data_IF_675813161012
#
_entry.id   IF_675813161012
#
_cell.length_a   1.000
_cell.length_b   1.000
_cell.length_c   1.000
_cell.angle_alpha   90.00
_cell.angle_beta   90.00
_cell.angle_gamma   90.00
#
_symmetry.space_group_name_H-M   'P 1'
#
loop_
_entity.id
_entity.type
_entity.pdbx_description
1 polymer ?
#
# COMPACT_ATOMS: atom_id res chain seq x y z
N UNK A 1 1.49 -10.49 44.29
CA UNK A 1 0.28 -9.39 43.82
C UNK A 1 0.81 -9.08 42.07
N UNK A 2 0.06 -10.08 41.62
CA UNK A 2 -0.11 -10.04 40.34
C UNK A 2 -1.26 -8.95 39.66
N UNK A 3 -0.83 -8.30 39.16
CA UNK A 3 -1.66 -6.43 38.09
C UNK A 3 -2.12 -7.63 37.13
N UNK A 4 -3.45 -7.17 37.27
CA UNK A 4 -4.17 -7.94 36.57
C UNK A 4 -3.95 -7.15 34.68
N UNK A 5 -3.43 -7.11 33.92
CA UNK A 5 -3.62 -6.52 32.56
C UNK A 5 -4.74 -6.39 32.04
N UNK A 6 -5.47 -4.86 32.51
CA UNK A 6 -6.61 -4.57 32.11
C UNK A 6 -7.02 -4.80 30.73
N UNK A 7 -7.79 -5.95 30.08
CA UNK A 7 -8.28 -6.15 28.92
C UNK A 7 -9.18 -5.57 28.18
N UNK A 8 -8.25 -4.36 27.11
CA UNK A 8 -9.48 -3.36 26.74
C UNK A 8 -10.14 -4.38 25.73
N UNK A 9 -11.36 -4.84 26.23
CA UNK A 9 -12.62 -5.72 25.52
C UNK A 9 -13.14 -4.86 23.95
N UNK A 10 -12.71 -3.80 23.82
CA UNK A 10 -13.45 -2.94 22.80
C UNK A 10 -13.18 -2.64 21.43
N UNK A 11 -11.90 -3.54 21.11
CA UNK A 11 -10.70 -3.25 19.61
C UNK A 11 -10.66 -4.70 19.14
N UNK A 12 -11.47 -5.65 19.50
CA UNK A 12 -10.86 -7.45 18.89
C UNK A 12 -10.08 -7.38 17.45
N UNK A 13 -11.07 -6.97 16.87
CA UNK A 13 -10.95 -6.91 14.93
C UNK A 13 -9.78 -6.06 14.93
N UNK A 14 -9.54 -4.78 15.09
CA UNK A 14 -8.14 -3.88 14.91
C UNK A 14 -6.95 -4.68 15.40
N UNK A 15 -7.13 -5.67 16.54
CA UNK A 15 -5.71 -5.93 17.43
C UNK A 15 -5.79 -7.42 16.65
N UNK A 16 -6.49 -8.48 15.94
CA UNK A 16 -6.10 -9.48 15.06
C UNK A 16 -5.84 -9.12 14.05
N UNK A 17 -6.12 -7.82 12.92
CA UNK A 17 -5.45 -7.28 12.44
C UNK A 17 -3.89 -6.79 12.27
N UNK A 18 -3.90 -6.20 13.15
CA UNK A 18 -2.11 -5.84 14.10
C UNK A 18 -1.34 -7.06 13.85
N UNK A 19 -1.89 -8.18 14.58
CA UNK A 19 -0.95 -9.39 14.96
C UNK A 19 -1.64 -10.42 14.03
N UNK A 20 -2.08 -10.24 13.04
CA UNK A 20 -1.80 -11.23 11.56
C UNK A 20 -0.63 -10.09 10.40
N UNK A 21 -0.77 -8.92 10.96
CA UNK A 21 0.28 -8.03 10.02
C UNK A 21 1.78 -8.59 10.95
N UNK A 22 2.01 -8.37 12.03
CA UNK A 22 2.79 -8.79 12.63
C UNK A 22 3.39 -10.24 12.11
N UNK A 23 2.55 -10.94 11.94
CA UNK A 23 2.84 -12.86 11.82
C UNK A 23 3.01 -12.67 9.92
N UNK A 24 2.62 -11.83 9.58
CA UNK A 24 2.99 -11.61 7.70
C UNK A 24 4.54 -11.44 7.68
N UNK A 25 4.77 -10.19 8.35
CA UNK A 25 6.29 -9.44 8.36
C UNK A 25 7.00 -10.72 9.03
N UNK A 26 6.73 -11.33 9.63
CA UNK A 26 7.92 -11.81 10.59
C UNK A 26 8.34 -13.52 9.88
N UNK A 27 7.11 -14.13 9.25
CA UNK A 27 7.29 -15.23 8.61
C UNK A 27 6.33 -15.53 7.43
N UNK A 28 5.80 -14.42 6.82
CA UNK A 28 5.66 -14.49 5.47
C UNK A 28 3.91 -15.38 5.70
N UNK A 29 3.35 -15.18 4.44
CA UNK A 29 1.96 -15.97 4.12
C UNK A 29 1.66 -17.08 4.37
N UNK A 30 3.17 -18.16 4.42
CA UNK A 30 3.15 -19.93 5.52
C UNK A 30 2.78 -20.11 6.83
N UNK A 31 3.51 -18.57 6.79
CA UNK A 31 3.11 -19.02 8.30
C UNK A 31 2.04 -18.35 9.03
N UNK A 32 1.25 -17.64 8.64
CA UNK A 32 -0.09 -16.75 8.96
C UNK A 32 -1.49 -17.67 8.57
N UNK A 33 -2.14 -18.63 9.24
CA UNK A 33 -3.08 -19.19 9.89
C UNK A 33 -3.96 -18.78 10.62
N UNK A 34 -5.42 -19.38 10.81
CA UNK A 34 -6.54 -18.64 11.54
C UNK A 34 -6.46 -18.89 12.74
N UNK A 35 -5.61 -20.68 12.74
CA UNK A 35 -5.53 -21.14 14.04
C UNK A 35 -4.29 -20.38 14.62
N UNK A 36 -3.22 -20.51 14.03
CA UNK A 36 -1.66 -19.78 14.68
C UNK A 36 -1.97 -18.65 14.99
N UNK A 37 -3.20 -17.45 14.24
CA UNK A 37 -3.30 -16.33 14.74
C UNK A 37 -4.07 -16.26 16.23
N UNK A 38 -5.15 -17.09 16.24
CA UNK A 38 -6.24 -17.23 17.08
C UNK A 38 -5.19 -17.42 18.49
N UNK A 39 -4.24 -18.78 18.15
CA UNK A 39 -3.16 -18.97 19.71
C UNK A 39 -2.55 -17.72 19.89
N UNK A 40 -1.79 -16.74 19.01
CA UNK A 40 -1.09 -15.32 19.27
C UNK A 40 -2.05 -14.45 19.78
N UNK A 41 -3.49 -14.54 19.56
CA UNK A 41 -4.28 -13.91 20.14
C UNK A 41 -4.73 -13.77 21.67
N UNK A 42 -4.20 -15.07 22.13
CA UNK A 42 -5.10 -15.80 23.14
C UNK A 42 -6.54 -15.42 23.27
N UNK A 43 -7.16 -16.28 21.58
CA UNK A 43 -8.51 -16.73 21.89
C UNK A 43 -8.69 -17.95 21.45
N UNK A 44 -9.60 -18.73 21.42
CA UNK A 44 -10.53 -19.59 20.66
C UNK A 44 -10.16 -19.88 19.30
N UNK A 45 -10.29 -21.00 18.70
CA UNK A 45 -10.33 -21.49 17.12
C UNK A 45 -11.46 -20.77 16.63
N UNK A 46 -12.54 -21.37 17.79
CA UNK A 46 -13.89 -20.66 17.40
C UNK A 46 -14.28 -19.67 17.24
N UNK A 47 -13.81 -18.49 17.77
CA UNK A 47 -14.32 -17.27 17.91
C UNK A 47 -13.52 -16.63 17.00
N UNK A 48 -12.36 -16.99 17.02
CA UNK A 48 -11.81 -16.15 15.18
C UNK A 48 -12.86 -17.04 13.75
N UNK A 49 -13.21 -17.96 14.04
CA UNK A 49 -14.45 -18.15 13.03
C UNK A 49 -14.95 -17.70 13.08
N UNK A 50 -15.84 -17.11 14.02
CA UNK A 50 -16.39 -15.57 13.83
C UNK A 50 -16.33 -14.75 13.12
N UNK A 51 -15.38 -14.05 13.04
CA UNK A 51 -14.45 -12.78 12.71
C UNK A 51 -13.98 -13.22 11.87
N UNK A 52 -13.44 -14.12 11.21
CA UNK A 52 -13.18 -14.48 9.56
C UNK A 52 -13.08 -16.18 9.14
N UNK A 53 -14.45 -15.99 8.63
CA UNK A 53 -14.46 -17.52 7.81
C UNK A 53 -13.58 -17.91 7.01
N UNK A 54 -12.40 -17.77 6.80
CA UNK A 54 -11.29 -18.34 5.76
C UNK A 54 -10.21 -17.24 5.98
N UNK A 55 -9.28 -18.20 5.56
CA UNK A 55 -8.16 -17.77 5.50
C UNK A 55 -8.03 -16.04 4.59
N UNK A 56 -8.55 -16.63 3.50
CA UNK A 56 -8.78 -15.73 2.20
C UNK A 56 -9.28 -14.20 2.53
N UNK A 57 -10.81 -14.43 3.91
CA UNK A 57 -11.27 -12.95 4.09
C UNK A 57 -10.35 -12.40 4.77
N UNK A 58 -9.23 -12.83 5.82
CA UNK A 58 -8.25 -12.43 6.58
C UNK A 58 -7.19 -11.41 5.76
N UNK A 59 -7.04 -12.59 4.91
CA UNK A 59 -5.76 -11.74 3.94
C UNK A 59 -6.10 -10.29 3.08
N UNK A 60 -7.62 -10.49 2.58
CA UNK A 60 -8.64 -9.55 1.97
C UNK A 60 -8.63 -8.29 2.76
N UNK A 61 -8.95 -8.34 4.05
CA UNK A 61 -8.99 -7.38 5.25
C UNK A 61 -7.37 -6.89 5.21
N UNK A 62 -6.24 -7.66 5.09
CA UNK A 62 -4.98 -6.67 5.68
C UNK A 62 -5.12 -6.04 4.17
N UNK A 63 -4.85 -6.63 3.06
CA UNK A 63 -4.73 -6.23 1.87
C UNK A 63 -5.03 -4.83 1.83
N UNK A 64 -6.89 -5.01 1.73
CA UNK A 64 -7.69 -3.40 2.05
C UNK A 64 -6.90 -2.63 3.03
N UNK A 65 -6.65 -3.47 4.25
CA UNK A 65 -6.16 -1.94 5.40
C UNK A 65 -4.70 -1.38 4.77
N UNK A 66 -4.04 -2.05 4.19
CA UNK A 66 -2.55 -1.88 3.36
C UNK A 66 -2.61 -0.65 2.54
N UNK A 67 -3.88 -0.86 1.52
CA UNK A 67 -4.30 -0.27 0.44
C UNK A 67 -4.47 1.43 1.31
N UNK A 68 -5.28 1.15 2.29
CA UNK A 68 -6.19 2.79 2.98
C UNK A 68 -4.90 2.96 3.73
N UNK A 69 -3.84 2.83 3.91
CA UNK A 69 -2.63 3.21 4.37
C UNK A 69 -2.02 3.91 3.98
N UNK A 70 -1.31 3.46 3.02
CA UNK A 70 -0.81 3.68 1.26
C UNK A 70 -1.29 5.06 1.11
N UNK A 71 -2.95 5.29 0.40
CA UNK A 71 -3.65 6.24 0.63
C UNK A 71 -3.44 7.01 1.58
N UNK A 72 -2.97 7.02 2.67
CA UNK A 72 -2.68 8.31 3.87
C UNK A 72 -1.55 8.60 3.67
N UNK A 73 -0.76 7.73 3.49
CA UNK A 73 1.13 7.77 3.24
C UNK A 73 1.11 8.74 1.96
N UNK A 74 0.58 8.55 1.05
CA UNK A 74 0.56 9.42 -0.49
C UNK A 74 -0.08 10.46 -0.74
N UNK A 75 -1.15 10.45 0.21
CA UNK A 75 -1.72 12.46 0.52
C UNK A 75 -1.28 13.18 1.48
N UNK A 76 -0.53 12.36 2.47
CA UNK A 76 0.50 13.15 3.18
C UNK A 76 1.33 13.62 2.48
N UNK A 77 2.65 12.67 1.30
CA UNK A 77 3.75 12.67 0.81
C UNK A 77 3.42 14.15 -0.25
N UNK A 78 2.45 14.03 -0.87
CA UNK A 78 1.49 15.23 -1.79
C UNK A 78 1.70 16.48 -1.23
N UNK A 79 1.06 16.51 0.10
CA UNK A 79 0.61 17.76 0.90
C UNK A 79 2.36 18.28 1.16
N UNK A 80 3.23 17.68 1.79
CA UNK A 80 4.16 17.86 2.16
C UNK A 80 5.05 18.63 1.04
N UNK A 81 5.02 17.83 0.23
CA UNK A 81 6.06 18.17 -0.98
C UNK A 81 5.43 19.29 -2.02
N UNK A 82 4.76 19.85 -1.85
CA UNK A 82 4.17 21.30 -2.28
C UNK A 82 3.35 21.04 -4.01
N UNK A 83 3.31 22.55 -4.45
CA UNK A 83 2.58 22.32 -5.81
C UNK A 83 4.05 21.31 -6.54
N UNK A 84 5.68 22.20 -6.86
CA UNK A 84 6.45 21.55 -7.95
C UNK A 84 6.98 20.16 -7.75
N UNK A 85 6.52 19.57 -6.18
CA UNK A 85 7.50 18.51 -6.17
C UNK A 85 5.89 17.40 -5.98
N UNK A 86 5.11 17.23 -6.01
CA UNK A 86 3.69 16.40 -5.63
C UNK A 86 4.30 14.88 -6.64
N UNK A 87 4.44 15.11 -7.67
CA UNK A 87 4.78 12.99 -8.54
C UNK A 87 6.15 12.87 -7.81
N UNK A 88 6.77 13.82 -7.36
CA UNK A 88 8.23 13.03 -6.57
C UNK A 88 7.87 12.47 -4.71
N UNK A 89 7.11 13.31 -4.47
CA UNK A 89 6.48 13.45 -3.06
C UNK A 89 5.76 11.88 -3.59
N UNK A 90 4.48 11.68 -4.31
CA UNK A 90 4.01 10.63 -4.06
C UNK A 90 4.77 9.58 -4.91
N UNK A 91 5.69 9.30 -5.89
CA UNK A 91 6.65 8.43 -5.62
C UNK A 91 7.27 7.94 -4.97
N UNK A 92 7.95 8.73 -3.87
CA UNK A 92 8.82 8.82 -2.35
C UNK A 92 7.61 7.84 -1.72
N UNK A 93 6.81 8.46 -1.30
CA UNK A 93 5.79 8.02 -0.41
C UNK A 93 5.38 6.59 -0.69
N UNK A 94 5.33 6.25 -2.34
CA UNK A 94 4.78 4.95 -2.86
C UNK A 94 6.13 3.41 -2.13
N UNK A 95 7.35 4.10 -2.53
CA UNK A 95 8.42 3.58 -2.31
C UNK A 95 8.66 3.33 -0.71
N UNK A 96 8.66 4.42 -0.38
CA UNK A 96 8.98 4.37 1.66
C UNK A 96 7.54 3.50 1.70
N UNK A 97 6.32 3.30 1.44
CA UNK A 97 5.58 2.48 1.82
C UNK A 97 5.83 0.73 1.66
N UNK A 98 6.41 0.08 0.21
CA UNK A 98 6.65 -0.86 -0.23
C UNK A 98 8.35 -1.49 0.69
N UNK A 99 8.67 -0.67 1.12
CA UNK A 99 9.97 -0.77 2.21
C UNK A 99 9.88 -1.00 3.09
N UNK A 100 8.90 -0.17 4.19
CA UNK A 100 9.05 -0.48 5.27
C UNK A 100 7.62 -1.96 5.28
N UNK A 101 6.77 -1.86 4.55
CA UNK A 101 5.61 -3.08 4.81
C UNK A 101 5.92 -4.35 3.24
N UNK A 102 7.30 -4.97 3.00
CA UNK A 102 7.00 -5.49 2.31
C UNK A 102 6.19 -7.02 1.86
N UNK A 103 6.21 -7.45 2.69
CA UNK A 103 5.44 -8.85 3.24
C UNK A 103 3.66 -8.25 3.08
N UNK A 104 3.24 -7.14 3.41
CA UNK A 104 2.16 -6.52 3.36
C UNK A 104 1.86 -6.11 2.00
N UNK A 105 3.05 -5.18 1.16
CA UNK A 105 2.62 -5.05 0.07
C UNK A 105 2.99 -5.66 -1.27
N UNK A 106 3.62 -7.02 -1.32
CA UNK A 106 3.03 -8.09 -1.77
C UNK A 106 2.06 -8.65 -1.53
N UNK A 107 1.52 -8.68 -0.11
CA UNK A 107 0.08 -9.71 -0.18
C UNK A 107 -0.90 -8.26 -1.31
N UNK A 108 -1.33 -7.53 -1.09
CA UNK A 108 -1.51 -6.12 -1.73
C UNK A 108 -1.72 -6.16 -3.13
N UNK A 109 -1.30 -6.81 -3.66
CA UNK A 109 -0.89 -7.14 -5.39
C UNK A 109 -1.39 -8.93 -5.51
N UNK A 110 -1.21 -9.88 -4.65
CA UNK A 110 -1.33 -11.44 -5.18
C UNK A 110 -2.47 -11.43 -5.50
N UNK A 111 -2.25 -11.77 -7.02
CA UNK A 111 -3.37 -12.23 -8.25
C UNK A 111 -4.98 -12.73 -7.59
N UNK A 112 -4.91 -13.71 -6.45
CA UNK A 112 -5.93 -14.09 -6.13
C UNK A 112 -7.06 -13.36 -4.28
N UNK A 113 -6.22 -12.22 -3.89
CA UNK A 113 -6.34 -11.60 -2.98
C UNK A 113 -7.02 -10.03 -3.59
N UNK A 114 -5.90 -9.55 -5.06
CA UNK A 114 -6.49 -8.10 -5.59
C UNK A 114 -7.75 -8.89 -5.68
N UNK A 115 -8.41 -9.39 -6.24
CA UNK A 115 -9.83 -9.51 -6.88
C UNK A 115 -10.79 -9.33 -5.70
N UNK A 116 -10.49 -9.48 -4.78
CA UNK A 116 -11.74 -9.46 -3.21
C UNK A 116 -12.16 -7.97 -3.56
N UNK A 117 -13.05 -7.91 -3.19
CA UNK A 117 -14.31 -6.29 -3.83
C UNK A 117 -13.60 -5.01 -2.64
N UNK A 118 -13.60 -5.35 -1.38
CA UNK A 118 -13.01 -4.32 -0.59
C UNK A 118 -11.62 -4.50 -1.24
N UNK A 119 -10.71 -5.13 -1.20
CA UNK A 119 -9.69 -5.29 -1.84
C UNK A 119 -9.22 -3.88 -3.13
N UNK A 120 -10.35 -4.29 -4.13
CA UNK A 120 -10.08 -3.90 -5.45
C UNK A 120 -10.48 -2.33 -4.89
N UNK A 121 -11.58 -1.98 -3.97
CA UNK A 121 -11.93 -0.52 -3.83
C UNK A 121 -11.08 0.14 -3.18
N UNK A 122 -10.43 -0.48 -2.24
CA UNK A 122 -9.41 -0.05 -1.40
C UNK A 122 -8.21 0.86 -1.96
N UNK A 123 -7.54 -0.02 -3.12
CA UNK A 123 -6.39 -0.15 -4.57
C UNK A 123 -7.20 1.07 -5.32
N UNK A 124 -8.83 1.05 -5.52
CA UNK A 124 -9.09 2.04 -6.64
C UNK A 124 -8.86 3.61 -5.58
N UNK A 125 -9.36 3.78 -4.98
CA UNK A 125 -9.26 4.75 -3.81
C UNK A 125 -7.39 4.86 -3.29
N UNK A 126 -6.46 4.68 -3.83
CA UNK A 126 -5.15 4.70 -3.56
C UNK A 126 -4.75 5.45 -5.04
N UNK A 127 -4.90 4.67 -5.89
CA UNK A 127 -4.83 5.15 -7.50
C UNK A 127 -5.39 6.32 -7.47
N UNK A 128 -6.36 6.59 -7.24
CA UNK A 128 -7.35 7.75 -7.35
C UNK A 128 -6.00 9.27 -6.81
N UNK A 129 -5.68 8.93 -5.60
CA UNK A 129 -4.52 10.30 -5.22
C UNK A 129 -3.54 10.23 -6.23
N UNK A 130 -3.05 9.38 -6.88
CA UNK A 130 -2.39 9.83 -8.14
C UNK A 130 -3.18 10.21 -9.23
N UNK A 131 -4.17 9.83 -9.51
CA UNK A 131 -4.68 10.11 -11.04
C UNK A 131 -5.28 11.94 -11.08
N UNK A 132 -5.59 12.66 -9.29
CA UNK A 132 -5.39 13.65 -9.30
C UNK A 132 -4.06 14.58 -8.87
N UNK A 133 -3.12 13.85 -8.58
CA UNK A 133 -1.81 14.42 -9.01
C UNK A 133 -1.64 15.26 -10.66
N UNK A 134 -1.57 13.83 -11.14
CA UNK A 134 -1.30 13.54 -12.79
C UNK A 134 -2.51 14.74 -13.33
N UNK A 135 -3.74 14.62 -13.15
CA UNK A 135 -5.25 15.87 -13.42
C UNK A 135 -4.23 16.97 -13.22
N UNK A 136 -3.81 17.62 -12.18
CA UNK A 136 -3.46 18.97 -11.71
C UNK A 136 -2.06 19.24 -12.12
N UNK A 137 -0.99 18.11 -12.42
CA UNK A 137 0.16 18.84 -12.87
C UNK A 137 -0.06 18.68 -14.42
N UNK A 138 -0.57 17.99 -15.16
CA UNK A 138 -1.00 18.47 -16.36
C UNK A 138 -1.80 19.73 -16.30
N UNK A 139 -2.91 20.48 -15.85
CA UNK A 139 -3.94 21.66 -16.09
C UNK A 139 -2.79 22.82 -15.69
N UNK A 140 -1.53 22.57 -14.66
CA UNK A 140 -0.72 23.57 -14.77
C UNK A 140 0.37 23.56 -15.58
N UNK A 141 0.19 22.19 -16.65
CA UNK A 141 1.11 22.85 -18.35
C UNK A 141 0.06 23.01 -19.36
N UNK A 142 -0.79 22.92 -19.26
CA UNK A 142 -1.98 23.73 -20.42
C UNK A 142 -2.46 22.19 -21.20
N UNK A 143 -1.98 21.14 -20.89
CA UNK A 143 -2.40 20.18 -21.10
C UNK A 143 -3.78 19.26 -21.04
N UNK A 144 -4.57 20.41 -21.67
CA UNK A 144 -6.24 20.22 -20.87
C UNK A 144 -6.40 18.70 -21.70
N UNK A 145 -5.96 18.62 -23.50
CA UNK A 145 -6.48 17.32 -23.89
C UNK A 145 -5.66 16.25 -23.44
N UNK A 146 -4.73 15.96 -22.38
CA UNK A 146 -3.89 15.15 -22.17
C UNK A 146 -4.53 13.41 -21.69
N UNK A 147 -4.07 11.97 -22.23
CA UNK A 147 -5.14 10.87 -21.71
C UNK A 147 -4.84 10.56 -20.19
N UNK A 148 -5.45 11.21 -19.35
CA UNK A 148 -4.80 11.54 -17.99
C UNK A 148 -4.97 9.88 -17.39
N UNK A 149 -5.95 9.24 -17.74
CA UNK A 149 -6.14 7.39 -17.31
C UNK A 149 -4.75 6.70 -17.90
N UNK A 150 -4.29 6.85 -18.61
CA UNK A 150 -3.08 5.85 -19.41
C UNK A 150 -1.67 6.58 -19.26
N UNK A 151 -1.74 7.62 -18.73
CA UNK A 151 -0.77 8.31 -17.99
C UNK A 151 -0.57 7.89 -16.30
N UNK A 152 -2.03 7.69 -15.52
CA UNK A 152 -1.86 7.23 -14.11
C UNK A 152 -1.38 5.85 -14.23
N UNK A 153 -1.54 5.74 -14.98
CA UNK A 153 -1.84 3.46 -15.18
C UNK A 153 0.03 3.46 -15.28
N UNK A 154 0.37 4.44 -16.48
CA UNK A 154 1.81 4.26 -17.13
C UNK A 154 2.86 4.35 -15.60
N UNK A 155 2.59 5.50 -14.92
CA UNK A 155 3.34 5.93 -13.71
C UNK A 155 3.25 5.17 -12.33
N UNK A 156 2.02 4.81 -11.73
CA UNK A 156 1.71 3.52 -11.11
C UNK A 156 2.55 2.60 -11.41
N UNK A 157 1.98 1.81 -12.75
CA UNK A 157 3.07 0.47 -13.22
C UNK A 157 4.81 0.95 -12.91
N UNK A 158 5.30 1.77 -13.87
CA UNK A 158 6.95 2.28 -13.72
C UNK A 158 7.26 1.85 -12.06
N UNK A 159 6.63 2.91 -10.90
CA UNK A 159 6.63 2.74 -9.83
C UNK A 159 6.79 1.50 -8.90
N UNK A 160 4.98 0.59 -9.33
CA UNK A 160 5.01 -0.78 -8.84
C UNK A 160 6.26 -1.55 -9.27
N UNK A 161 6.74 -1.47 -10.60
CA UNK A 161 7.67 -2.11 -11.07
C UNK A 161 9.42 -1.82 -10.60
N UNK A 162 9.48 -0.88 -10.41
CA UNK A 162 10.52 -0.17 -9.97
C UNK A 162 10.28 -0.93 -8.34
N UNK A 163 10.06 -0.74 -7.70
CA UNK A 163 9.35 -1.25 -6.20
C UNK A 163 9.83 -2.62 -5.94
N UNK A 164 9.59 -3.46 -7.31
CA UNK A 164 9.65 -4.68 -7.08
C UNK A 164 10.95 -5.03 -7.52
N UNK A 165 11.55 -4.44 -8.16
CA UNK A 165 12.93 -4.56 -8.79
C UNK A 165 14.22 -3.91 -7.86
N UNK A 166 13.74 -3.34 -6.78
CA UNK A 166 14.70 -2.55 -6.00
C UNK A 166 14.83 -3.63 -4.92
N UNK A 167 13.73 -4.48 -4.15
CA UNK A 167 13.55 -5.81 -3.68
C UNK A 167 15.14 -6.67 -3.71
N UNK A 168 15.19 -6.78 -5.08
CA UNK A 168 16.12 -7.78 -6.14
C UNK A 168 17.43 -7.50 -6.55
N UNK A 169 17.31 -6.04 -6.56
CA UNK A 169 18.59 -5.24 -6.85
C UNK A 169 19.80 -5.02 -5.60
N UNK A 170 20.74 -4.92 -5.53
CA UNK A 170 21.81 -3.52 -4.92
C UNK A 170 21.80 -2.45 -4.81
N UNK A 171 21.13 -1.96 -6.06
CA UNK A 171 21.54 -0.62 -6.71
C UNK A 171 19.74 -0.38 -6.33
N UNK A 172 19.02 -0.75 -5.77
CA UNK A 172 17.62 -0.68 -5.31
C UNK A 172 16.98 0.73 -5.66
N UNK A 173 18.29 1.50 -4.33
CA UNK A 173 17.59 2.79 -3.99
C UNK A 173 17.91 3.12 -5.16
N UNK A 174 19.10 3.40 -6.25
CA UNK A 174 19.47 4.34 -7.45
C UNK A 174 18.87 3.93 -8.29
N UNK A 175 18.08 2.80 -8.70
CA UNK A 175 16.80 2.44 -9.13
C UNK A 175 15.72 3.18 -9.31
N UNK A 176 15.83 3.39 -8.28
CA UNK A 176 14.04 4.29 -7.76
C UNK A 176 14.27 5.73 -8.00
N UNK A 177 15.66 6.71 -7.56
CA UNK A 177 15.69 7.68 -8.10
C UNK A 177 15.94 8.08 -9.74
N UNK A 178 16.53 7.05 -10.39
CA UNK A 178 16.58 6.98 -11.61
C UNK A 178 14.83 6.89 -12.22
N UNK A 179 13.80 5.98 -11.67
CA UNK A 179 12.83 5.84 -12.08
C UNK A 179 11.88 7.30 -11.61
N UNK A 180 12.37 7.60 -11.06
CA UNK A 180 11.61 9.22 -10.02
C UNK A 180 11.72 10.21 -11.34
N UNK A 181 13.47 10.59 -11.56
CA UNK A 181 13.93 11.26 -12.49
C UNK A 181 13.28 11.06 -13.29
N UNK A 182 13.04 10.31 -14.44
CA UNK A 182 12.73 9.86 -15.59
C UNK A 182 10.83 10.36 -15.88
N UNK A 183 10.59 9.76 -14.62
CA UNK A 183 8.86 10.17 -14.52
C UNK A 183 9.24 11.65 -14.52
N UNK A 184 9.88 12.56 -13.89
CA UNK A 184 9.76 13.57 -13.51
C UNK A 184 10.32 14.59 -14.90
N UNK A 185 11.36 13.94 -15.82
CA UNK A 185 11.26 14.74 -17.19
C UNK A 185 10.58 14.22 -18.06
N UNK A 186 9.34 13.00 -17.95
CA UNK A 186 8.54 12.96 -18.91
C UNK A 186 7.80 14.14 -18.32
N UNK A 187 7.58 14.41 -17.64
CA UNK A 187 5.99 15.70 -17.06
C UNK A 187 6.57 17.11 -16.77
N UNK A 188 8.00 17.26 -17.27
CA UNK A 188 8.66 18.82 -17.89
C UNK A 188 8.20 19.01 -18.89
N UNK A 189 7.51 20.82 -18.65
CA UNK A 189 7.27 21.33 -20.31
C UNK A 189 8.25 21.07 -20.98
N UNK A 190 8.29 21.38 -22.77
CA UNK A 190 9.62 21.61 -23.24
C UNK A 190 9.92 23.26 -22.79
N UNK A 191 11.48 23.08 -23.55
CA UNK A 191 11.86 24.42 -23.54
C UNK A 191 11.23 25.29 -24.45
N UNK A 192 10.86 26.31 -23.92
CA UNK A 192 10.02 27.49 -24.47
C UNK A 192 11.15 27.99 -25.83
#
# INVERSE_FOLDING_TARGET
>A
MSEGRRYHVGDLPGRLVREARDMLEEGGLKQLSLRALAARSGITAASMYHHYDSKTALLAELAASGFMELRRDLERADHEAGEGGRLRGWATGYFHFARREPALFGLMFDPDIAQQPQVAEARAAALAVLHRIVEEVAAAQGRIDAPLRHITLAVWAAAHGAAGLAVSTPEGDELIEDVIAGLETLFRPPPA
#
